data_IF_656643229023
#
_entry.id   IF_656643229023
#
_cell.length_a   1.000
_cell.length_b   1.000
_cell.length_c   1.000
_cell.angle_alpha   90.00
_cell.angle_beta   90.00
_cell.angle_gamma   90.00
#
_symmetry.space_group_name_H-M   'P 1'
#
loop_
_entity.id
_entity.type
_entity.pdbx_description
1 polymer ?
#
# COMPACT_ATOMS: atom_id res chain seq x y z
N UNK A 1 -5.60 2.21 14.13
CA UNK A 1 -4.59 1.36 13.35
C UNK A 1 -4.88 1.45 11.50
N UNK A 2 -4.79 2.85 10.90
CA UNK A 2 -4.88 3.18 9.56
C UNK A 2 -3.84 2.83 8.86
N UNK A 3 -2.20 2.28 9.41
CA UNK A 3 -1.20 1.79 9.21
C UNK A 3 -0.64 0.73 8.89
N UNK A 4 -1.91 -0.40 9.74
CA UNK A 4 -2.39 -1.70 10.43
C UNK A 4 -3.40 -2.22 8.72
N UNK A 5 -3.99 -1.25 8.44
CA UNK A 5 -5.24 -1.72 7.49
C UNK A 5 -6.40 -1.38 7.91
N UNK A 6 -6.45 -0.91 9.08
CA UNK A 6 -7.84 -0.17 9.82
C UNK A 6 -8.56 -1.00 10.10
N UNK A 7 -8.59 -2.52 10.32
CA UNK A 7 -9.23 -3.21 10.53
C UNK A 7 -9.65 -3.56 11.83
N UNK A 8 -8.98 -3.07 13.06
CA UNK A 8 -8.86 -2.84 15.06
C UNK A 8 -9.64 -1.64 15.02
N UNK A 9 -9.81 -0.74 14.45
CA UNK A 9 -10.72 0.41 14.15
C UNK A 9 -11.86 0.72 13.43
N UNK A 10 -12.02 1.44 12.29
CA UNK A 10 -13.04 1.55 11.39
C UNK A 10 -13.91 0.25 11.13
N UNK A 11 -12.83 -0.73 10.64
CA UNK A 11 -13.40 -1.89 10.34
C UNK A 11 -14.07 -2.53 12.01
N UNK A 12 -13.70 -2.79 12.94
CA UNK A 12 -14.08 -3.14 13.58
C UNK A 12 -15.89 -2.65 14.29
N UNK A 13 -16.00 -1.09 13.76
CA UNK A 13 -16.84 -0.43 14.35
C UNK A 13 -17.94 -0.44 12.88
N UNK A 14 -17.33 -0.93 11.80
CA UNK A 14 -18.80 -0.80 10.90
C UNK A 14 -19.07 -2.46 10.87
N UNK A 15 -17.91 -3.38 11.68
CA UNK A 15 -18.96 -5.06 11.67
C UNK A 15 -19.55 -5.32 12.99
N UNK A 16 -19.15 -4.30 14.06
CA UNK A 16 -20.56 -4.29 14.85
C UNK A 16 -21.53 -3.09 15.13
N UNK A 17 -21.50 -2.36 13.56
CA UNK A 17 -22.39 -1.76 13.54
C UNK A 17 -22.37 -0.46 14.48
N UNK A 18 -21.69 0.22 14.69
CA UNK A 18 -21.18 1.27 15.72
C UNK A 18 -21.45 2.51 14.62
N UNK A 19 -20.94 2.46 13.82
CA UNK A 19 -20.96 3.37 12.69
C UNK A 19 -21.88 2.85 11.03
N UNK A 20 -22.94 3.76 11.09
CA UNK A 20 -23.27 3.49 9.64
C UNK A 20 -23.56 4.81 9.10
N UNK A 21 -22.63 5.20 8.47
CA UNK A 21 -22.90 6.69 7.58
C UNK A 21 -23.84 6.35 6.26
N UNK A 22 -24.16 7.50 5.84
CA UNK A 22 -24.92 7.17 4.47
C UNK A 22 -23.40 7.95 2.98
N UNK A 23 -22.99 8.67 3.76
CA UNK A 23 -21.58 9.45 3.16
C UNK A 23 -20.59 9.24 4.42
N UNK A 24 -19.39 9.14 3.45
CA UNK A 24 -17.90 8.98 3.98
C UNK A 24 -16.99 10.25 3.17
N UNK A 25 -16.44 11.48 4.67
CA UNK A 25 -15.39 11.96 3.97
C UNK A 25 -14.15 11.57 5.14
N UNK A 26 -13.00 11.17 4.51
CA UNK A 26 -11.66 11.12 5.61
C UNK A 26 -10.90 11.97 4.68
N UNK A 27 -10.06 12.43 5.57
CA UNK A 27 -9.07 12.97 5.75
C UNK A 27 -8.32 12.98 4.39
N UNK A 28 -7.52 14.28 3.95
CA UNK A 28 -6.74 14.17 2.55
C UNK A 28 -6.51 15.41 1.86
N UNK A 29 -6.16 15.64 0.95
CA UNK A 29 -5.50 16.62 0.06
C UNK A 29 -6.78 18.04 -0.46
N UNK A 30 -6.43 19.09 -0.11
CA UNK A 30 -7.54 19.88 -0.42
C UNK A 30 -7.50 20.49 -1.67
N UNK A 31 -6.86 20.13 -2.94
CA UNK A 31 -6.98 20.14 -4.22
C UNK A 31 -7.21 19.07 -5.51
N UNK A 32 -7.64 18.64 -4.54
CA UNK A 32 -8.14 17.34 -5.22
C UNK A 32 -9.20 16.49 -4.53
N UNK A 33 -10.61 16.06 -5.09
CA UNK A 33 -11.35 14.62 -4.49
C UNK A 33 -10.67 13.36 -4.91
N UNK A 34 -10.31 12.99 -3.83
CA UNK A 34 -9.73 11.20 -4.48
C UNK A 34 -10.99 10.40 -4.06
N UNK A 35 -11.52 9.87 -5.50
CA UNK A 35 -12.26 8.60 -5.26
C UNK A 35 -11.67 7.01 -5.22
N UNK A 36 -10.24 7.67 -6.03
CA UNK A 36 -10.09 6.17 -5.99
C UNK A 36 -8.27 5.78 -5.54
N UNK A 37 -8.03 4.46 -4.96
CA UNK A 37 -6.47 5.02 -4.25
C UNK A 37 -6.20 2.77 -4.47
N UNK A 38 -4.60 3.06 -4.43
CA UNK A 38 -3.95 1.53 -4.75
C UNK A 38 -4.68 1.05 -3.72
N UNK A 39 -4.29 -0.17 -3.85
CA UNK A 39 -4.37 -1.39 -2.67
C UNK A 39 -2.99 -1.85 -2.10
N UNK A 40 -3.04 -2.33 -0.84
CA UNK A 40 -1.35 -2.80 -0.35
C UNK A 40 -1.68 -4.04 -0.20
N UNK A 41 -0.40 -5.24 -0.46
CA UNK A 41 -0.30 -5.97 0.16
C UNK A 41 1.31 -5.92 0.63
N UNK A 42 1.33 -6.27 1.89
CA UNK A 42 2.44 -6.52 2.86
C UNK A 42 2.58 -7.81 2.98
N UNK A 43 4.47 -8.17 2.62
CA UNK A 43 4.35 -9.72 3.45
C UNK A 43 5.96 -9.74 4.16
N UNK A 44 5.98 -10.67 4.78
CA UNK A 44 7.14 -10.94 5.18
C UNK A 44 7.74 -12.27 4.70
N UNK A 45 8.82 -12.22 4.04
CA UNK A 45 9.67 -14.03 3.93
C UNK A 45 10.78 -14.05 4.47
N UNK A 46 11.18 -15.20 5.35
CA UNK A 46 12.23 -15.89 6.01
C UNK A 46 12.48 -17.22 5.31
N UNK A 47 13.83 -17.04 4.93
CA UNK A 47 14.70 -17.55 4.00
C UNK A 47 15.56 -18.46 4.86
N UNK A 48 15.51 -19.87 5.35
CA UNK A 48 15.79 -20.70 6.19
C UNK A 48 16.73 -21.36 4.90
N UNK A 49 18.07 -21.04 5.53
CA UNK A 49 19.37 -22.09 5.50
C UNK A 49 20.35 -23.05 6.39
N UNK A 50 21.23 -22.69 6.62
CA UNK A 50 22.00 -23.98 7.36
C UNK A 50 23.57 -23.11 7.51
N UNK A 51 23.63 -22.77 9.33
CA UNK A 51 25.20 -22.33 9.66
C UNK A 51 25.99 -23.21 9.06
N UNK A 52 27.18 -22.35 8.79
CA UNK A 52 28.38 -23.24 8.98
C UNK A 52 29.61 -21.94 9.42
N UNK A 53 30.97 -22.26 9.93
CA UNK A 53 32.44 -21.51 9.63
C UNK A 53 32.74 -20.54 8.18
N UNK A 54 32.72 -19.75 8.01
CA UNK A 54 33.44 -19.53 7.11
C UNK A 54 34.39 -19.95 6.21
N UNK A 55 35.28 -20.50 7.19
CA UNK A 55 36.63 -20.88 6.90
C UNK A 55 36.23 -22.26 6.03
N UNK A 56 34.99 -23.09 6.25
CA UNK A 56 34.81 -24.21 5.23
C UNK A 56 32.55 -24.28 5.21
N UNK A 57 32.76 -23.17 4.23
CA UNK A 57 31.31 -22.73 3.87
C UNK A 57 30.34 -23.54 3.28
N UNK A 58 31.45 -24.30 2.20
CA UNK A 58 30.42 -25.53 1.43
C UNK A 58 29.87 -26.57 2.83
N UNK A 59 29.54 -26.52 4.10
CA UNK A 59 29.36 -27.09 5.32
C UNK A 59 27.82 -26.67 5.45
N UNK A 60 27.67 -25.56 5.05
CA UNK A 60 26.61 -24.34 5.60
C UNK A 60 25.57 -24.48 3.78
N UNK A 61 24.66 -23.59 4.44
CA UNK A 61 23.61 -23.29 3.15
C UNK A 61 23.68 -21.56 3.27
N UNK A 62 23.81 -20.83 2.83
CA UNK A 62 23.62 -19.23 2.55
C UNK A 62 22.54 -18.63 2.46
N UNK A 63 21.76 -18.32 3.82
CA UNK A 63 20.70 -17.92 3.21
C UNK A 63 19.81 -16.84 3.06
N UNK A 64 21.57 -15.73 2.77
CA UNK A 64 21.54 -14.58 2.59
C UNK A 64 21.75 -14.28 0.60
N UNK A 65 22.85 -15.54 0.21
CA UNK A 65 22.58 -15.73 -1.17
C UNK A 65 21.33 -16.10 -1.57
N UNK A 66 20.54 -16.85 -0.91
CA UNK A 66 19.35 -17.61 -1.63
C UNK A 66 18.18 -16.03 -1.23
N UNK A 67 18.23 -15.13 -0.19
CA UNK A 67 17.52 -14.14 -0.32
C UNK A 67 17.74 -13.03 -1.31
N UNK A 68 19.16 -13.18 -1.38
CA UNK A 68 19.15 -11.71 -3.13
C UNK A 68 19.15 -12.63 -3.90
N UNK A 69 19.00 -14.15 -4.37
CA UNK A 69 18.28 -14.48 -6.09
C UNK A 69 17.10 -14.34 -5.79
N UNK A 70 16.38 -14.33 -4.79
CA UNK A 70 14.83 -14.17 -4.85
C UNK A 70 14.56 -12.79 -4.74
N UNK A 71 15.24 -11.80 -4.39
CA UNK A 71 15.10 -10.28 -4.36
C UNK A 71 15.12 -9.66 -5.64
N UNK A 72 16.58 -10.39 -6.37
CA UNK A 72 16.73 -10.41 -7.93
C UNK A 72 15.23 -10.66 -8.71
N UNK A 73 14.60 -11.67 -8.34
CA UNK A 73 13.47 -12.19 -9.02
C UNK A 73 12.61 -11.26 -9.18
N UNK A 74 11.88 -11.10 -7.68
CA UNK A 74 11.08 -9.52 -7.25
C UNK A 74 11.44 -8.26 -7.56
N UNK A 75 12.64 -7.84 -8.20
CA UNK A 75 12.95 -6.73 -8.86
C UNK A 75 13.30 -6.95 -10.30
N UNK A 76 12.88 -7.84 -10.76
CA UNK A 76 12.89 -8.34 -12.31
C UNK A 76 11.19 -8.25 -12.62
N UNK A 77 10.86 -8.55 -11.78
CA UNK A 77 9.03 -8.67 -12.00
C UNK A 77 8.57 -7.03 -11.57
N UNK A 78 9.31 -6.51 -10.75
CA UNK A 78 8.83 -5.13 -10.30
C UNK A 78 9.22 -4.54 -11.65
N UNK A 79 10.18 -4.73 -12.45
CA UNK A 79 10.30 -4.02 -13.63
C UNK A 79 9.38 -4.11 -14.80
N UNK A 80 8.46 -5.35 -14.93
CA UNK A 80 7.34 -5.93 -15.57
C UNK A 80 6.44 -4.69 -15.26
N UNK A 81 6.28 -4.34 -14.24
CA UNK A 81 4.81 -3.67 -13.42
C UNK A 81 4.88 -1.98 -14.26
N UNK A 82 5.52 -1.89 -14.53
CA UNK A 82 5.83 -0.02 -14.98
C UNK A 82 5.26 -0.10 -17.09
N UNK A 83 4.54 -1.44 -17.15
CA UNK A 83 3.89 -1.80 -18.82
C UNK A 83 3.01 -1.83 -18.23
N UNK A 84 2.44 -1.83 -16.96
CA UNK A 84 0.86 -1.92 -16.99
C UNK A 84 0.33 -0.72 -16.38
N UNK A 85 -0.75 -0.12 -16.92
CA UNK A 85 -1.28 1.38 -16.43
C UNK A 85 -2.20 1.52 -16.10
N UNK A 86 -2.99 2.11 -14.88
CA UNK A 86 -3.68 2.33 -14.22
C UNK A 86 -4.75 2.85 -15.36
N UNK A 87 -5.92 2.91 -15.79
CA UNK A 87 -7.23 3.37 -16.05
C UNK A 87 -7.64 4.39 -15.69
N UNK A 88 -7.40 4.67 -13.76
CA UNK A 88 -7.60 6.34 -13.08
C UNK A 88 -6.84 6.91 -13.09
N UNK A 89 -7.12 8.14 -13.21
CA UNK A 89 -6.14 9.55 -13.25
C UNK A 89 -5.54 9.74 -11.68
N UNK A 90 -4.34 9.80 -11.72
CA UNK A 90 -3.06 10.25 -10.84
C UNK A 90 -3.36 8.68 -10.04
N UNK A 91 -2.94 7.78 -10.76
CA UNK A 91 -2.94 6.13 -10.36
C UNK A 91 -2.29 5.92 -11.99
N UNK A 92 -0.73 5.81 -11.56
CA UNK A 92 -0.18 5.37 -13.11
C UNK A 92 -0.01 3.76 -12.93
N UNK A 93 1.06 3.05 -11.82
CA UNK A 93 1.36 1.72 -12.32
C UNK A 93 1.50 0.77 -11.18
N UNK A 94 1.30 -0.56 -10.74
CA UNK A 94 1.13 -1.15 -9.73
C UNK A 94 3.01 -1.25 -8.91
N UNK A 95 3.76 -0.86 -8.01
CA UNK A 95 4.82 -1.37 -7.76
C UNK A 95 5.27 -2.32 -6.57
N UNK A 96 6.04 -2.30 -6.17
CA UNK A 96 7.20 -3.65 -5.44
C UNK A 96 8.22 -2.83 -4.81
N UNK A 97 8.46 -2.55 -3.29
CA UNK A 97 8.86 -2.12 -2.67
C UNK A 97 9.47 -3.07 -1.40
N UNK A 98 10.81 -3.15 -1.28
CA UNK A 98 11.56 -4.37 -0.03
C UNK A 98 11.89 -2.93 1.24
N UNK A 99 11.33 -2.88 1.67
CA UNK A 99 11.42 -1.77 3.06
C UNK A 99 12.31 -1.93 4.23
N UNK A 100 12.60 -3.70 3.94
CA UNK A 100 13.68 -3.92 5.55
C UNK A 100 14.22 -5.79 4.93
N UNK A 101 15.66 -5.54 5.53
CA UNK A 101 16.10 -6.98 5.50
C UNK A 101 16.73 -7.14 6.62
N UNK A 102 17.12 -8.22 7.17
CA UNK A 102 17.92 -8.48 8.14
C UNK A 102 18.51 -9.94 8.47
N UNK A 103 19.31 -10.35 9.27
CA UNK A 103 19.80 -11.41 9.48
C UNK A 103 21.00 -12.02 9.39
N UNK A 104 21.78 -12.95 9.62
CA UNK A 104 23.16 -13.12 10.03
C UNK A 104 23.49 -13.33 11.34
N UNK A 105 24.58 -14.16 11.98
CA UNK A 105 24.74 -13.65 13.25
C UNK A 105 26.19 -12.88 13.30
N UNK A 106 27.16 -13.19 12.69
CA UNK A 106 28.52 -13.07 12.51
C UNK A 106 29.12 -12.91 11.38
N UNK A 107 30.14 -12.06 11.13
CA UNK A 107 31.28 -11.80 9.73
C UNK A 107 31.46 -13.06 9.30
N UNK A 108 32.25 -14.04 10.70
CA UNK A 108 32.71 -15.45 10.09
C UNK A 108 31.78 -16.43 10.34
N UNK A 109 30.13 -16.52 10.11
CA UNK A 109 29.70 -17.47 10.20
C UNK A 109 28.48 -17.74 8.58
N UNK A 110 28.16 -18.42 7.74
CA UNK A 110 27.54 -18.67 6.91
C UNK A 110 25.99 -18.05 7.08
N UNK A 111 25.01 -17.21 7.16
CA UNK A 111 24.03 -16.78 7.81
C UNK A 111 22.88 -18.12 7.28
N UNK A 112 22.36 -18.83 8.36
CA UNK A 112 21.61 -19.94 8.00
C UNK A 112 20.03 -19.28 8.40
N UNK A 113 19.59 -17.83 8.55
CA UNK A 113 18.25 -17.78 8.35
C UNK A 113 19.18 -15.86 8.01
N UNK A 114 17.96 -15.39 7.21
CA UNK A 114 17.65 -13.83 6.25
C UNK A 114 16.06 -13.62 6.52
N UNK A 115 15.33 -12.71 6.82
CA UNK A 115 14.34 -12.29 6.72
C UNK A 115 14.00 -10.93 5.57
N UNK A 116 13.08 -10.50 5.13
CA UNK A 116 12.88 -9.61 4.31
C UNK A 116 11.20 -8.95 4.08
N UNK A 117 10.71 -8.11 4.39
CA UNK A 117 9.54 -7.21 4.24
C UNK A 117 9.51 -6.50 3.18
N UNK A 118 8.45 -6.95 2.07
CA UNK A 118 7.94 -6.45 1.14
C UNK A 118 6.71 -5.28 1.12
N UNK A 119 6.20 -4.39 0.36
CA UNK A 119 5.34 -3.77 0.32
C UNK A 119 5.23 -3.45 -1.32
N UNK A 120 3.56 -4.11 -1.84
CA UNK A 120 3.35 -4.13 -3.25
C UNK A 120 1.46 -3.49 -3.35
N UNK A 121 1.87 -2.23 -3.93
CA UNK A 121 0.71 -1.54 -4.41
C UNK A 121 0.45 -1.93 -5.44
N UNK A 122 -0.73 -2.52 -5.12
CA UNK A 122 -2.18 -2.43 -6.20
C UNK A 122 -2.56 -1.35 -6.93
N UNK A 123 -3.19 -1.62 -8.40
CA UNK A 123 -3.97 -0.80 -8.87
C UNK A 123 -5.44 -1.51 -8.92
N UNK A 124 -6.27 -0.25 -8.94
CA UNK A 124 -8.07 -0.85 -8.91
C UNK A 124 -8.70 -2.00 -9.80
N UNK A 125 -7.32 -1.96 -10.98
CA UNK A 125 -7.58 -3.04 -12.08
C UNK A 125 -7.54 -4.16 -11.49
N UNK A 126 -6.73 -4.71 -10.53
CA UNK A 126 -6.07 -6.11 -10.00
C UNK A 126 -6.52 -6.62 -8.77
N UNK A 127 -6.72 -8.16 -8.98
CA UNK A 127 -7.11 -8.87 -7.99
C UNK A 127 -6.25 -8.78 -7.34
N UNK A 128 -6.65 -8.78 -5.69
CA UNK A 128 -5.57 -9.19 -4.13
C UNK A 128 -4.71 -10.73 -4.39
N UNK A 129 -6.01 -11.23 -4.87
CA UNK A 129 -5.71 -12.66 -4.37
C UNK A 129 -4.92 -13.06 -5.60
N UNK A 130 -5.01 -12.67 -6.40
CA UNK A 130 -4.18 -13.23 -7.86
C UNK A 130 -2.53 -12.29 -7.38
N UNK A 131 -2.76 -11.10 -7.22
CA UNK A 131 -1.83 -10.68 -6.89
C UNK A 131 -0.95 -11.19 -5.71
N UNK A 132 -1.49 -11.83 -4.83
CA UNK A 132 -0.65 -12.50 -3.75
C UNK A 132 -0.26 -13.46 -4.36
N UNK A 133 -0.98 -14.61 -5.03
CA UNK A 133 -0.67 -15.78 -5.63
C UNK A 133 0.90 -15.58 -6.79
N UNK A 134 0.88 -14.30 -7.46
CA UNK A 134 1.87 -14.11 -8.31
C UNK A 134 3.15 -14.01 -7.84
N UNK A 135 3.40 -13.24 -6.18
CA UNK A 135 4.43 -12.94 -5.78
C UNK A 135 5.05 -14.16 -5.29
N UNK A 136 3.81 -14.89 -4.54
CA UNK A 136 4.36 -16.59 -3.58
C UNK A 136 5.24 -17.15 -4.67
N UNK A 137 4.17 -17.40 -6.50
CA UNK A 137 5.13 -17.83 -7.24
C UNK A 137 6.12 -17.41 -7.80
N UNK A 138 6.62 -16.03 -7.99
CA UNK A 138 8.22 -15.62 -8.12
C UNK A 138 8.76 -16.20 -6.99
N UNK A 139 8.63 -15.76 -5.60
CA UNK A 139 9.65 -16.48 -4.78
C UNK A 139 9.83 -17.69 -4.86
N UNK A 140 8.87 -18.70 -4.96
CA UNK A 140 9.30 -20.47 -5.11
C UNK A 140 9.52 -20.57 -6.84
N UNK A 141 9.69 -20.15 -7.28
CA UNK A 141 10.50 -20.31 -8.85
C UNK A 141 12.03 -20.24 -8.23
N UNK A 142 12.24 -19.02 -7.60
CA UNK A 142 13.22 -18.27 -6.93
C UNK A 142 13.84 -19.02 -6.77
N UNK A 143 13.43 -19.93 -5.54
CA UNK A 143 13.85 -20.69 -4.34
C UNK A 143 14.36 -22.49 -5.01
N UNK A 144 12.95 -22.69 -6.44
CA UNK A 144 13.46 -23.98 -6.78
C UNK A 144 14.68 -23.98 -7.78
N UNK A 145 15.01 -22.51 -8.52
CA UNK A 145 16.13 -22.04 -9.02
C UNK A 145 17.47 -22.44 -8.26
N UNK A 146 16.87 -21.73 -7.27
CA UNK A 146 18.54 -21.56 -6.38
C UNK A 146 19.23 -23.38 -5.80
N UNK A 147 17.96 -23.83 -5.37
CA UNK A 147 17.98 -25.42 -4.70
C UNK A 147 18.23 -26.26 -6.17
N UNK A 148 18.49 -25.96 -7.61
CA UNK A 148 19.00 -26.95 -8.96
C UNK A 148 20.37 -27.38 -8.34
N UNK A 149 20.23 -28.23 -8.48
CA UNK A 149 21.83 -29.40 -8.83
C UNK A 149 22.37 -29.94 -7.43
N UNK A 150 21.34 -29.18 -6.03
CA UNK A 150 21.94 -29.39 -4.79
C UNK A 150 21.18 -30.63 -4.46
N UNK A 151 22.15 -31.36 -3.35
CA UNK A 151 21.69 -32.15 -2.44
C UNK A 151 20.46 -31.93 -1.46
N UNK A 152 19.48 -33.00 -0.77
CA UNK A 152 18.35 -32.59 -0.16
C UNK A 152 18.80 -32.05 1.11
N UNK A 153 19.57 -32.23 1.74
CA UNK A 153 20.61 -31.87 2.84
C UNK A 153 20.99 -30.22 2.49
N UNK A 154 20.77 -29.53 1.27
CA UNK A 154 22.13 -28.23 1.25
C UNK A 154 20.29 -27.36 0.75
N UNK A 155 19.47 -28.10 0.80
CA UNK A 155 18.30 -27.18 0.51
C UNK A 155 17.94 -25.78 0.71
N UNK A 156 17.33 -24.90 0.29
CA UNK A 156 16.98 -23.55 1.37
C UNK A 156 15.44 -23.89 1.29
N UNK A 157 14.66 -23.40 2.44
CA UNK A 157 13.42 -23.17 2.28
C UNK A 157 12.78 -22.14 2.26
N UNK A 158 11.38 -21.57 2.28
CA UNK A 158 11.08 -19.97 2.81
C UNK A 158 9.30 -20.53 3.46
N UNK A 159 9.40 -19.14 4.53
CA UNK A 159 8.67 -19.09 4.79
C UNK A 159 7.43 -17.54 4.65
N UNK A 160 6.31 -17.77 4.17
CA UNK A 160 5.93 -16.34 3.61
C UNK A 160 4.62 -15.77 4.37
N UNK A 161 4.58 -14.84 5.28
CA UNK A 161 3.45 -14.36 6.28
C UNK A 161 2.90 -13.11 5.16
N UNK A 162 1.83 -13.22 5.24
CA UNK A 162 1.10 -12.08 5.01
C UNK A 162 1.27 -11.49 6.34
N UNK A 163 1.47 -10.18 5.83
CA UNK A 163 1.21 -8.89 7.38
C UNK A 163 -0.24 -8.17 6.94
N UNK A 164 -0.87 -7.51 5.86
CA UNK A 164 -1.51 -6.48 5.74
C UNK A 164 -2.10 -6.92 4.06
N UNK A 165 -3.34 -6.70 3.76
CA UNK A 165 -3.95 -7.00 2.51
C UNK A 165 -4.75 -5.92 2.64
N UNK A 166 -4.80 -4.84 2.37
CA UNK A 166 -5.55 -3.29 1.89
C UNK A 166 -6.25 -3.65 0.26
N UNK A 167 -7.35 -3.90 0.08
CA UNK A 167 -7.50 -3.24 -1.23
C UNK A 167 -7.57 -2.26 -2.31
N UNK A 168 -7.87 -1.83 -2.97
CA UNK A 168 -7.91 -0.58 -3.76
C UNK A 168 -9.16 -0.45 -3.99
N UNK A 169 -9.47 1.26 -3.45
CA UNK A 169 -10.38 1.75 -3.69
C UNK A 169 -11.07 1.87 -4.48
N UNK A 170 -12.85 1.47 -5.31
CA UNK A 170 -12.77 2.07 -7.04
C UNK A 170 -13.60 3.06 -6.62
N UNK A 171 -14.13 4.42 -7.48
CA UNK A 171 -15.44 4.94 -7.17
C UNK A 171 -16.83 4.23 -7.17
N UNK A 172 -17.77 4.82 -6.70
CA UNK A 172 -19.17 4.52 -6.05
C UNK A 172 -19.60 5.24 -7.15
N UNK A 173 -21.01 4.92 -7.80
CA UNK A 173 -21.48 5.66 -8.55
C UNK A 173 -22.71 6.67 -7.50
N UNK A 174 -22.51 6.28 -6.26
CA UNK A 174 -23.22 7.03 -4.87
C UNK A 174 -22.12 8.21 -4.59
N UNK A 175 -21.39 7.95 -4.87
CA UNK A 175 -19.88 9.27 -4.69
C UNK A 175 -20.70 10.63 -5.59
N UNK A 176 -21.50 10.34 -6.78
CA UNK A 176 -21.20 11.58 -7.26
C UNK A 176 -21.89 13.22 -6.84
N UNK A 177 -22.84 12.88 -5.87
CA UNK A 177 -23.42 14.29 -4.98
C UNK A 177 -22.37 15.26 -3.78
N UNK A 178 -21.73 14.24 -3.62
CA UNK A 178 -20.67 14.21 -2.19
C UNK A 178 -19.50 14.68 -2.86
N UNK A 179 -18.59 14.61 -4.50
CA UNK A 179 -17.72 15.04 -5.46
C UNK A 179 -18.03 16.31 -5.62
N UNK A 180 -19.64 16.42 -6.44
CA UNK A 180 -20.38 18.09 -7.09
C UNK A 180 -20.23 18.89 -6.03
N UNK A 181 -20.72 18.66 -5.17
CA UNK A 181 -20.67 19.54 -3.97
C UNK A 181 -19.19 19.92 -3.13
N UNK A 182 -18.51 19.19 -3.07
CA UNK A 182 -16.66 19.52 -2.86
C UNK A 182 -16.22 20.63 -4.28
N UNK A 183 -16.62 20.12 -5.34
CA UNK A 183 -16.11 20.39 -6.75
C UNK A 183 -16.58 22.19 -6.39
N UNK A 184 -17.95 22.13 -6.20
CA UNK A 184 -18.41 23.34 -6.45
C UNK A 184 -17.64 24.37 -5.13
N UNK A 185 -18.01 24.09 -4.15
CA UNK A 185 -17.41 24.81 -3.27
C UNK A 185 -15.73 25.06 -3.07
N UNK A 186 -15.02 24.07 -3.91
CA UNK A 186 -13.82 23.85 -3.45
C UNK A 186 -13.30 25.24 -4.50
N UNK A 187 -13.84 24.72 -5.98
CA UNK A 187 -13.54 25.60 -6.85
C UNK A 187 -13.87 27.25 -6.45
N UNK A 188 -14.94 27.45 -5.61
CA UNK A 188 -15.51 28.70 -5.43
C UNK A 188 -14.51 29.28 -4.46
N UNK A 189 -13.70 28.81 -3.79
CA UNK A 189 -13.14 28.91 -2.19
C UNK A 189 -11.36 29.04 -2.98
N UNK A 190 -11.34 27.92 -3.57
CA UNK A 190 -9.38 28.10 -3.80
C UNK A 190 -9.21 28.83 -5.16
N UNK A 191 -10.85 28.85 -6.05
CA UNK A 191 -10.10 30.13 -7.12
C UNK A 191 -9.93 29.21 -8.22
N UNK A 192 -9.99 27.97 -7.98
CA UNK A 192 -9.54 26.84 -9.05
C UNK A 192 -10.30 25.91 -9.04
N UNK A 193 -10.44 24.91 -10.59
CA UNK A 193 -10.89 23.85 -10.57
C UNK A 193 -10.70 22.79 -9.31
N UNK A 194 -11.35 21.97 -8.78
CA UNK A 194 -10.90 20.62 -7.97
C UNK A 194 -11.16 19.48 -8.65
N UNK A 195 -10.22 18.69 -9.25
CA UNK A 195 -10.25 17.71 -10.39
C UNK A 195 -10.49 16.39 -9.44
N UNK A 196 -11.89 15.74 -9.60
CA UNK A 196 -11.62 14.16 -8.60
C UNK A 196 -10.47 13.10 -9.72
N UNK A 197 -9.76 12.61 -9.05
CA UNK A 197 -8.56 11.49 -9.04
C UNK A 197 -8.61 10.84 -8.17
N UNK A 198 -7.70 9.95 -8.72
CA UNK A 198 -7.01 8.62 -7.75
C UNK A 198 -5.54 9.24 -7.05
N UNK A 199 -5.29 8.46 -6.08
CA UNK A 199 -3.94 8.44 -5.63
C UNK A 199 -3.30 7.17 -5.26
N UNK A 200 -2.14 7.20 -5.17
CA UNK A 200 -0.84 6.31 -5.00
C UNK A 200 -0.87 5.76 -3.39
N UNK A 201 -1.89 6.58 -2.38
CA UNK A 201 -1.62 6.31 -1.42
C UNK A 201 -3.16 5.41 -1.35
N UNK A 202 -3.21 4.58 0.19
CA UNK A 202 -4.12 3.84 0.58
C UNK A 202 -4.99 4.34 1.71
N UNK A 203 -6.06 3.95 2.26
CA UNK A 203 -6.70 5.06 3.34
C UNK A 203 -7.62 3.59 4.04
N UNK A 204 -8.18 4.22 5.05
CA UNK A 204 -9.09 3.04 5.17
C UNK A 204 -10.40 3.34 5.28
N UNK A 205 -10.76 4.52 4.29
CA UNK A 205 -12.14 5.05 3.22
C UNK A 205 -12.33 3.77 2.84
N UNK A 206 -11.60 3.00 2.33
CA UNK A 206 -12.11 2.11 1.54
C UNK A 206 -12.90 0.74 2.18
N UNK A 207 -12.92 0.20 3.53
CA UNK A 207 -13.64 0.18 4.66
C UNK A 207 -15.19 0.01 4.27
N UNK A 208 -15.66 1.10 4.10
CA UNK A 208 -16.84 1.85 4.05
C UNK A 208 -17.28 2.01 2.49
N UNK A 209 -16.75 1.85 1.47
CA UNK A 209 -16.77 1.86 -0.06
C UNK A 209 -16.64 0.16 -0.50
N UNK A 210 -15.85 -0.86 0.08
CA UNK A 210 -15.90 -1.83 0.58
C UNK A 210 -17.71 -2.52 0.59
N UNK A 211 -18.10 -1.96 1.63
CA UNK A 211 -19.69 -1.84 2.07
C UNK A 211 -20.66 -1.36 1.80
N UNK A 212 -20.15 0.02 0.04
CA UNK A 212 -21.83 0.13 -0.23
C UNK A 212 -21.66 1.67 -0.22
N UNK A 213 -20.55 1.84 1.21
CA UNK A 213 -21.01 3.21 1.46
C UNK A 213 -20.68 4.74 0.86
N UNK A 214 -20.99 5.49 0.01
CA UNK A 214 -20.46 6.48 -0.88
C UNK A 214 -18.98 6.95 0.47
N UNK A 215 -17.95 7.07 -0.43
CA UNK A 215 -16.50 7.53 0.31
C UNK A 215 -15.87 8.32 -0.85
N UNK A 216 -15.23 9.85 0.07
CA UNK A 216 -14.21 10.10 -0.95
C UNK A 216 -13.02 10.55 0.45
N UNK A 217 -11.80 11.03 -0.43
CA UNK A 217 -10.51 11.51 0.29
C UNK A 217 -10.78 13.03 0.32
N UNK A 218 -10.86 14.15 1.42
CA UNK A 218 -10.51 15.42 0.88
C UNK A 218 -10.60 16.23 2.15
N UNK A 219 -9.79 16.83 2.36
CA UNK A 219 -8.71 17.77 3.41
C UNK A 219 -8.12 18.67 3.89
N UNK A 220 -7.23 18.80 4.16
CA UNK A 220 -6.65 20.21 4.49
C UNK A 220 -5.06 19.41 3.96
N UNK A 221 -4.60 18.90 3.47
CA UNK A 221 -3.92 18.29 2.93
C UNK A 221 -3.05 19.28 1.43
N UNK A 222 -1.85 19.07 1.50
CA UNK A 222 -0.85 20.09 0.44
C UNK A 222 -1.64 19.47 -1.14
N UNK A 223 -0.88 19.96 -1.97
CA UNK A 223 -1.29 19.76 -3.57
C UNK A 223 -0.65 18.16 -3.93
N UNK A 224 0.90 17.75 -3.02
CA UNK A 224 1.64 17.28 -3.33
C UNK A 224 1.68 16.11 -2.51
N UNK A 225 2.39 14.96 -1.58
CA UNK A 225 2.76 14.39 -0.75
C UNK A 225 4.54 14.90 -0.69
N UNK A 226 5.20 15.41 -1.33
CA UNK A 226 5.90 15.88 -1.22
C UNK A 226 6.40 17.32 -0.72
N UNK A 227 5.01 18.40 -0.31
CA UNK A 227 4.99 19.54 0.00
C UNK A 227 4.87 19.45 1.01
N UNK A 228 3.79 18.52 1.39
CA UNK A 228 3.73 18.22 2.98
C UNK A 228 4.89 17.37 3.61
N UNK A 229 6.20 17.04 3.18
CA UNK A 229 7.32 16.13 3.86
C UNK A 229 6.65 15.11 4.93
N UNK A 230 5.31 14.37 3.84
CA UNK A 230 5.06 13.09 4.28
C UNK A 230 6.34 12.43 5.30
N UNK A 231 6.54 11.70 6.31
CA UNK A 231 7.15 10.62 7.03
C UNK A 231 8.21 10.93 7.32
N UNK A 232 8.69 12.43 7.46
CA UNK A 232 10.14 13.46 7.83
C UNK A 232 9.91 14.03 8.95
N UNK A 233 10.77 14.83 9.45
CA UNK A 233 10.67 15.22 10.96
C UNK A 233 10.38 16.33 10.85
N UNK A 234 9.95 16.97 9.85
CA UNK A 234 9.45 18.82 9.36
C UNK A 234 8.17 18.68 8.63
N UNK A 235 7.54 17.25 8.84
CA UNK A 235 6.13 17.37 8.35
C UNK A 235 5.34 18.61 8.66
N UNK A 236 4.82 19.19 7.41
CA UNK A 236 4.05 20.43 7.42
C UNK A 236 2.79 20.68 6.57
N UNK A 237 1.67 21.36 7.13
CA UNK A 237 0.36 21.83 6.87
C UNK A 237 0.33 23.23 6.59
N UNK A 238 -0.31 23.90 5.31
CA UNK A 238 -0.31 25.13 5.21
C UNK A 238 -1.84 25.57 5.93
N UNK A 239 -1.68 26.54 7.01
CA UNK A 239 -2.78 27.08 7.70
C UNK A 239 -3.94 27.51 6.58
N UNK A 240 -3.50 28.08 5.71
CA UNK A 240 -4.52 28.65 4.66
C UNK A 240 -5.42 27.70 4.28
N UNK A 241 -4.73 26.45 3.71
CA UNK A 241 -5.57 25.55 3.14
C UNK A 241 -6.31 24.74 4.31
N UNK A 242 -6.07 24.48 5.40
CA UNK A 242 -6.71 24.14 6.57
C UNK A 242 -7.86 24.92 6.49
N UNK A 243 -8.05 25.99 6.44
CA UNK A 243 -9.06 27.30 6.72
C UNK A 243 -10.20 27.22 5.70
N UNK A 244 -9.52 26.92 4.57
CA UNK A 244 -9.68 26.71 2.69
C UNK A 244 -10.90 25.45 2.93
N UNK A 245 -10.09 24.35 3.40
CA UNK A 245 -10.96 22.80 3.17
C UNK A 245 -12.12 22.62 4.12
N UNK A 246 -11.74 23.60 5.67
CA UNK A 246 -12.69 23.80 6.29
C UNK A 246 -14.01 24.23 6.11
N UNK A 247 -13.82 25.62 5.35
CA UNK A 247 -15.43 26.18 4.80
C UNK A 247 -15.33 25.18 3.62
N UNK A 248 -14.61 24.31 2.91
CA UNK A 248 -15.24 23.69 1.76
C UNK A 248 -16.34 22.68 2.66
N UNK A 249 -15.61 22.11 3.39
CA UNK A 249 -15.99 20.96 3.68
C UNK A 249 -17.65 21.64 4.59
N UNK A 250 -17.33 22.05 5.62
CA UNK A 250 -19.10 22.79 5.83
C UNK A 250 -19.80 23.01 5.03
N UNK A 251 -19.37 24.09 3.92
CA UNK A 251 -20.69 23.84 2.82
C UNK A 251 -21.39 23.01 2.22
N UNK A 252 -20.24 21.84 2.19
CA UNK A 252 -20.51 20.52 1.35
C UNK A 252 -21.15 20.04 2.71
N UNK A 253 -21.47 20.09 3.62
CA UNK A 253 -21.91 19.16 4.62
C UNK A 253 -23.37 20.07 4.76
N UNK A 254 -23.89 21.45 4.26
CA UNK A 254 -25.03 22.51 4.46
C UNK A 254 -25.63 21.89 3.63
N UNK A 255 -25.20 21.70 1.97
CA UNK A 255 -25.53 21.34 1.30
C UNK A 255 -26.51 19.82 0.86
N UNK A 256 -26.04 18.88 1.81
CA UNK A 256 -26.27 17.37 1.90
C UNK A 256 -27.11 17.21 3.06
N UNK A 257 -27.02 18.02 3.89
CA UNK A 257 -28.14 17.90 4.86
C UNK A 257 -29.20 18.63 4.92
N UNK A 258 -29.42 19.49 4.28
CA UNK A 258 -31.05 19.95 4.15
C UNK A 258 -31.23 19.47 2.96
#
# INVERSE_FOLDING_TARGET
>A
DEEFGGEKGPGWLLEKGYTRPDLMIAAGFSYQVVTAHNGCLQMEVTVHGKMAHAAIPDTGVDALQAAVHILNSLYAQNKLYKQISSQVEGINHPYLNVGRIEGGTNTNVVPGTVSFKLDRRMIPEEIPEQVEANIRQVIADAVNAFNQGRSSDALVSVDIKRILMAHAMKPLAGNAPLVHAIQKHGGEIFGEPIPAMGTPLYTDVRLYVEKGIPGVIYGAGPRTVLESHAKRADERLNLEDLRKATQVISRTLLDLLN
#
